data_IF_944900374583
#
_entry.id   IF_944900374583
#
_cell.length_a   1.000
_cell.length_b   1.000
_cell.length_c   1.000
_cell.angle_alpha   90.00
_cell.angle_beta   90.00
_cell.angle_gamma   90.00
#
_symmetry.space_group_name_H-M   'P 1'
#
loop_
_entity.id
_entity.type
_entity.pdbx_description
1 polymer ?
#
# COMPACT_ATOMS: atom_id res chain seq x y z
N UNK A 1 18.18 -0.97 9.89
CA UNK A 1 17.67 0.03 9.80
C UNK A 1 16.49 -0.22 9.10
N UNK A 2 15.40 0.45 9.60
CA UNK A 2 14.26 0.86 8.46
C UNK A 2 14.15 2.40 7.65
N UNK A 3 13.39 2.64 6.94
CA UNK A 3 13.69 3.34 5.43
C UNK A 3 12.49 3.87 5.04
N UNK A 4 12.33 4.96 4.10
CA UNK A 4 11.19 4.92 3.60
C UNK A 4 11.87 5.66 2.21
N UNK A 5 11.37 5.28 1.44
CA UNK A 5 12.05 5.70 0.07
C UNK A 5 10.84 6.24 -1.03
N UNK A 6 10.91 6.62 -2.10
CA UNK A 6 9.63 7.08 -2.89
C UNK A 6 10.25 6.91 -4.09
N UNK A 7 9.60 6.32 -5.67
CA UNK A 7 10.46 5.97 -6.09
C UNK A 7 9.14 6.12 -7.79
N UNK A 8 10.12 6.76 -8.78
CA UNK A 8 9.21 6.42 -10.30
C UNK A 8 9.42 5.22 -10.80
N UNK A 9 8.43 4.27 -10.41
CA UNK A 9 8.77 2.80 -10.73
C UNK A 9 7.43 2.26 -10.77
N UNK A 10 7.10 0.96 -11.61
CA UNK A 10 5.86 0.32 -11.52
C UNK A 10 6.13 -0.55 -10.87
N UNK A 11 5.34 -0.83 -9.61
CA UNK A 11 5.09 -1.49 -8.70
C UNK A 11 5.29 -2.81 -8.60
N UNK A 12 4.33 -3.53 -10.27
CA UNK A 12 5.30 -4.74 -10.36
C UNK A 12 6.90 -4.94 -10.73
N UNK A 13 7.43 -4.32 -10.76
CA UNK A 13 8.69 -3.54 -10.94
C UNK A 13 9.72 -3.85 -9.83
N UNK A 14 8.95 -4.23 -9.03
CA UNK A 14 9.74 -3.57 -7.74
C UNK A 14 10.18 -5.09 -7.06
N UNK A 15 11.52 -5.40 -6.44
CA UNK A 15 12.34 -6.72 -5.61
C UNK A 15 12.00 -6.46 -4.52
N UNK A 16 10.59 -6.00 -3.40
CA UNK A 16 10.68 -6.10 -2.56
C UNK A 16 10.14 -7.53 -1.93
N UNK A 17 10.33 -7.83 -0.73
CA UNK A 17 9.66 -9.13 -0.42
C UNK A 17 8.17 -8.78 -0.72
N UNK A 18 7.72 -8.17 -0.34
CA UNK A 18 6.40 -8.49 -0.89
C UNK A 18 5.67 -6.61 -1.64
N UNK A 19 4.33 -6.52 -2.05
CA UNK A 19 4.26 -5.21 -2.67
C UNK A 19 2.61 -5.44 -2.21
N UNK A 20 1.89 -4.20 -2.45
CA UNK A 20 0.58 -3.61 -1.59
C UNK A 20 -0.06 -3.09 -3.17
N UNK A 21 -1.34 -4.27 -2.90
CA UNK A 21 -2.64 -3.96 -3.82
C UNK A 21 -3.30 -2.86 -3.00
N UNK A 22 -3.69 -1.85 -3.89
CA UNK A 22 -4.92 -1.38 -3.35
C UNK A 22 -6.34 -1.92 -3.98
N UNK A 23 -6.72 -2.33 -3.08
CA UNK A 23 -7.60 -3.31 -3.30
C UNK A 23 -9.15 -3.07 -3.10
N UNK A 24 -10.09 -4.00 -3.57
CA UNK A 24 -11.68 -2.97 -3.44
C UNK A 24 -12.17 -4.27 -2.39
N UNK A 25 -13.10 -4.40 -1.71
CA UNK A 25 -13.39 -5.21 -0.15
C UNK A 25 -13.87 -6.37 -0.62
N UNK A 26 -14.18 -6.48 -2.07
CA UNK A 26 -14.88 -7.57 -2.72
C UNK A 26 -13.27 -8.42 -3.22
N UNK A 27 -12.32 -7.86 -2.93
CA UNK A 27 -11.20 -8.15 -3.26
C UNK A 27 -10.94 -8.90 -5.25
N UNK A 28 -11.75 -8.29 -5.91
CA UNK A 28 -11.68 -8.05 -7.09
C UNK A 28 -10.87 -7.87 -7.73
N UNK A 29 -10.52 -8.30 -9.26
CA UNK A 29 -9.57 -8.11 -9.98
C UNK A 29 -10.42 -6.64 -10.60
N UNK A 30 -9.73 -5.42 -10.93
CA UNK A 30 -9.85 -3.96 -11.00
C UNK A 30 -9.00 -3.41 -12.01
N UNK A 31 -8.70 -1.88 -12.12
CA UNK A 31 -8.27 -0.95 -12.71
C UNK A 31 -7.24 -0.73 -12.39
N UNK A 32 -6.41 0.19 -12.87
CA UNK A 32 -4.92 0.49 -12.10
C UNK A 32 -4.16 -0.24 -11.84
N UNK A 33 -3.61 0.23 -10.54
CA UNK A 33 -2.66 -0.65 -10.13
C UNK A 33 -3.11 -2.24 -9.54
N UNK A 34 -4.28 -1.98 -9.25
CA UNK A 34 -5.22 -3.33 -9.11
C UNK A 34 -4.90 -4.24 -10.58
N UNK A 35 -5.43 -3.88 -11.08
CA UNK A 35 -5.51 -4.44 -12.20
C UNK A 35 -4.22 -5.20 -13.25
N UNK A 36 -3.32 -4.29 -12.92
CA UNK A 36 -1.77 -4.34 -13.04
C UNK A 36 -1.25 -5.86 -12.07
N UNK A 37 -1.13 -5.67 -11.01
CA UNK A 37 -1.16 -6.84 -10.15
C UNK A 37 -1.60 -8.11 -10.44
N UNK A 38 -2.73 -8.11 -11.06
CA UNK A 38 -3.28 -9.14 -10.79
C UNK A 38 -2.61 -9.78 -12.42
N UNK A 39 -2.53 -9.15 -13.29
CA UNK A 39 -1.90 -9.15 -14.96
C UNK A 39 -0.74 -9.92 -14.79
N UNK A 40 -0.09 -9.07 -13.60
CA UNK A 40 1.52 -9.55 -13.36
C UNK A 40 1.76 -10.81 -12.60
N UNK A 41 0.99 -11.42 -11.76
CA UNK A 41 0.93 -12.48 -11.13
C UNK A 41 -0.04 -13.25 -11.08
N UNK A 42 -0.38 -13.04 -12.30
CA UNK A 42 -1.34 -13.95 -13.46
C UNK A 42 -3.31 -14.15 -12.45
N UNK A 43 -3.83 -13.64 -13.59
CA UNK A 43 -4.92 -13.30 -12.44
C UNK A 43 -5.92 -14.15 -12.24
N UNK A 44 -5.88 -15.73 -12.94
CA UNK A 44 -6.52 -16.94 -12.31
C UNK A 44 -6.43 -17.03 -11.15
N UNK A 45 -4.64 -17.80 -10.83
CA UNK A 45 -4.02 -17.95 -9.58
C UNK A 45 -4.18 -16.82 -8.35
N UNK A 46 -4.30 -15.47 -8.83
CA UNK A 46 -4.85 -14.19 -7.91
C UNK A 46 -6.20 -14.64 -7.80
N UNK A 47 -7.24 -14.25 -8.46
CA UNK A 47 -8.61 -14.42 -8.06
C UNK A 47 -8.97 -15.44 -7.97
N UNK A 48 -8.22 -16.46 -7.56
CA UNK A 48 -8.94 -17.70 -6.84
C UNK A 48 -8.34 -17.72 -5.19
N UNK A 49 -7.20 -16.81 -5.15
CA UNK A 49 -6.16 -16.68 -3.55
C UNK A 49 -7.49 -15.98 -3.23
N UNK A 50 -7.69 -14.74 -3.89
CA UNK A 50 -8.65 -13.68 -3.20
C UNK A 50 -10.38 -13.72 -3.20
N UNK A 51 -10.40 -14.87 -3.79
CA UNK A 51 -11.84 -15.66 -3.46
C UNK A 51 -11.91 -16.70 -2.35
N UNK A 52 -11.00 -17.16 -2.37
CA UNK A 52 -10.59 -18.09 -0.99
C UNK A 52 -11.13 -17.03 0.24
N UNK A 53 -10.50 -16.35 0.65
CA UNK A 53 -9.79 -15.59 1.43
C UNK A 53 -11.74 -14.15 1.64
N UNK A 54 -12.05 -14.13 0.53
CA UNK A 54 -13.80 -13.73 0.56
C UNK A 54 -13.91 -12.76 0.66
N UNK A 55 -13.29 -11.44 1.26
CA UNK A 55 -13.20 -9.91 1.05
C UNK A 55 -12.32 -9.80 2.21
N UNK A 56 -12.66 -7.98 2.55
CA UNK A 56 -11.80 -7.72 3.27
C UNK A 56 -12.41 -6.32 3.33
N UNK A 57 -12.50 -5.20 5.05
CA UNK A 57 -13.49 -4.60 5.27
C UNK A 57 -12.32 -3.47 5.07
N UNK A 58 -12.89 -2.57 4.74
CA UNK A 58 -11.90 -0.67 4.41
C UNK A 58 -11.30 -0.39 5.52
N UNK A 59 -10.35 -0.41 5.29
CA UNK A 59 -8.96 -0.04 6.91
C UNK A 59 -8.01 -1.26 6.83
N UNK A 60 -8.61 -2.71 6.42
CA UNK A 60 -8.02 -3.78 6.45
C UNK A 60 -7.33 -4.08 5.90
N UNK A 61 -6.15 -5.44 5.55
CA UNK A 61 -5.13 -5.80 4.85
C UNK A 61 -5.60 -6.98 4.69
N UNK A 62 -5.34 -7.89 3.97
CA UNK A 62 -5.18 -9.77 3.76
C UNK A 62 -3.79 -10.06 2.98
N UNK A 63 -3.28 -10.92 3.07
CA UNK A 63 -1.83 -11.36 1.85
C UNK A 63 -2.50 -12.36 1.45
N UNK A 64 -1.72 -12.94 0.37
CA UNK A 64 -1.72 -13.82 -0.63
C UNK A 64 -0.04 -14.10 -1.30
N UNK A 65 0.15 -15.38 -1.72
CA UNK A 65 1.19 -15.50 -2.85
C UNK A 65 1.05 -14.22 -3.88
N UNK A 66 2.87 -13.88 -4.20
CA UNK A 66 2.65 -13.40 -5.60
C UNK A 66 2.97 -14.33 -6.95
N UNK A 67 2.82 -15.19 -6.63
CA UNK A 67 2.84 -16.08 -8.40
C UNK A 67 3.77 -15.64 -8.90
N UNK A 68 3.65 -14.76 -10.01
CA UNK A 68 4.76 -15.10 -10.97
C UNK A 68 4.79 -13.52 -11.07
N UNK A 69 4.92 -12.76 -9.98
CA UNK A 69 5.34 -11.65 -9.31
C UNK A 69 6.87 -11.63 -8.21
N UNK A 70 7.46 -10.55 -8.56
CA UNK A 70 9.24 -10.63 -8.13
C UNK A 70 8.88 -10.85 -6.58
N UNK A 71 8.10 -10.16 -6.51
CA UNK A 71 7.45 -9.86 -4.56
C UNK A 71 6.72 -11.58 -4.85
N UNK A 72 6.88 -12.28 -3.39
CA UNK A 72 7.14 -13.66 -2.70
C UNK A 72 5.21 -13.30 -2.69
N UNK A 73 5.22 -12.37 -1.66
CA UNK A 73 4.00 -11.74 -1.52
C UNK A 73 2.69 -10.73 -1.89
N UNK A 74 1.72 -11.17 -1.79
CA UNK A 74 0.71 -9.01 -2.37
C UNK A 74 -0.12 -9.01 -0.93
N UNK A 75 0.36 -7.77 -0.27
CA UNK A 75 -1.07 -7.40 0.45
C UNK A 75 -1.84 -6.64 -0.28
N UNK A 76 -3.44 -7.46 0.13
CA UNK A 76 -4.38 -6.72 -0.33
C UNK A 76 -4.94 -5.74 1.04
N UNK A 77 -4.43 -4.12 0.37
CA UNK A 77 -4.88 -3.27 1.49
C UNK A 77 -5.91 -2.75 0.73
N UNK A 78 -7.67 -2.40 1.76
CA UNK A 78 -8.76 -2.23 1.03
C UNK A 78 -8.97 -0.30 1.66
N UNK A 79 -8.49 0.60 1.09
CA UNK A 79 -8.47 2.27 1.22
C UNK A 79 -10.04 2.57 1.27
N UNK A 80 -10.36 3.87 1.92
CA UNK A 80 -11.36 4.23 1.98
C UNK A 80 -11.80 4.98 0.28
N UNK A 81 -12.99 5.05 -0.11
CA UNK A 81 -13.50 5.74 -1.36
C UNK A 81 -13.80 7.19 -0.48
N UNK A 82 -13.29 8.66 -1.14
CA UNK A 82 -13.34 9.87 -0.97
C UNK A 82 -14.33 9.98 -0.80
N UNK A 83 -15.05 10.58 -0.15
CA UNK A 83 -16.99 11.24 0.56
C UNK A 83 -16.40 12.62 0.96
N UNK A 84 -15.48 13.29 1.10
CA UNK A 84 -15.25 15.01 1.69
C UNK A 84 -14.27 14.55 2.55
N UNK A 85 -14.36 13.93 3.60
CA UNK A 85 -13.47 13.45 4.39
C UNK A 85 -14.43 13.47 5.98
N UNK A 86 -15.31 13.30 6.18
CA UNK A 86 -16.03 13.24 7.41
C UNK A 86 -16.75 11.64 7.59
N UNK A 87 -16.15 10.95 6.63
CA UNK A 87 -16.66 9.62 6.95
C UNK A 87 -15.72 8.46 7.01
N UNK A 88 -14.14 8.76 8.20
CA UNK A 88 -13.43 8.32 8.74
C UNK A 88 -12.44 7.88 7.75
N UNK A 89 -12.27 8.75 6.69
CA UNK A 89 -11.33 8.47 5.63
C UNK A 89 -9.89 8.65 5.79
N UNK A 90 -9.86 9.34 6.62
CA UNK A 90 -8.01 9.63 7.36
C UNK A 90 -7.63 8.43 8.07
N UNK A 91 -8.80 7.96 9.34
CA UNK A 91 -8.60 6.70 10.24
C UNK A 91 -8.32 5.26 9.08
N UNK A 92 -9.32 5.14 8.15
CA UNK A 92 -9.16 3.99 7.31
C UNK A 92 -8.51 3.96 6.23
N UNK A 93 -7.58 4.75 6.00
CA UNK A 93 -6.33 5.52 5.17
C UNK A 93 -5.36 4.73 6.24
N UNK A 94 -5.20 5.23 7.29
CA UNK A 94 -4.09 4.81 8.39
C UNK A 94 -3.89 3.77 8.63
N UNK A 95 -5.17 3.25 8.70
CA UNK A 95 -4.92 1.95 9.19
C UNK A 95 -4.70 0.90 8.15
N UNK A 96 -5.24 1.35 6.53
CA UNK A 96 -4.78 -0.03 5.37
C UNK A 96 -2.96 -0.02 5.54
N UNK A 97 -2.30 1.15 5.89
CA UNK A 97 -1.01 1.50 5.90
C UNK A 97 -0.09 0.44 7.06
N UNK A 98 -1.12 0.71 8.26
CA UNK A 98 -0.50 -0.25 9.55
C UNK A 98 -0.57 -1.74 9.32
N UNK A 99 -2.05 -2.10 8.97
CA UNK A 99 -2.12 -3.22 8.92
C UNK A 99 -1.64 -4.24 7.74
N UNK A 100 -1.23 -3.24 6.37
CA UNK A 100 0.05 -3.89 5.72
C UNK A 100 1.10 -3.84 6.21
N UNK A 101 1.48 -3.41 7.18
CA UNK A 101 3.02 -3.26 7.16
C UNK A 101 3.32 -4.83 8.21
N UNK A 102 1.80 -4.70 9.21
CA UNK A 102 1.18 -5.84 10.34
C UNK A 102 1.82 -7.26 9.14
N UNK A 103 0.87 -7.08 8.43
CA UNK A 103 1.01 -8.69 7.22
C UNK A 103 2.53 -8.91 7.27
N UNK A 104 2.90 -8.23 6.41
CA UNK A 104 4.59 -8.14 6.01
C UNK A 104 5.18 -8.48 7.23
N UNK A 105 5.12 -8.08 8.44
CA UNK A 105 5.76 -8.49 9.17
C UNK A 105 5.43 -9.72 9.91
N UNK A 106 4.47 -10.07 9.79
CA UNK A 106 3.84 -11.39 10.27
C UNK A 106 4.50 -12.71 9.13
N UNK A 107 4.75 -12.36 7.67
CA UNK A 107 5.32 -13.14 6.87
C UNK A 107 6.73 -13.02 7.15
N UNK A 108 7.75 -12.33 7.86
CA UNK A 108 9.37 -11.98 8.04
C UNK A 108 9.56 -11.35 6.63
N UNK A 109 8.67 -10.34 6.12
CA UNK A 109 9.09 -9.67 5.24
C UNK A 109 9.85 -8.26 5.31
N UNK A 110 10.88 -8.12 4.83
CA UNK A 110 12.03 -7.07 5.42
C UNK A 110 11.65 -6.00 4.47
N UNK A 111 11.17 -5.95 3.28
CA UNK A 111 10.91 -4.67 2.50
C UNK A 111 9.54 -5.05 1.53
N UNK A 112 8.41 -3.55 1.23
CA UNK A 112 7.43 -3.49 1.39
C UNK A 112 7.74 -2.14 -0.33
N UNK A 113 6.69 -3.04 -1.02
CA UNK A 113 6.58 -1.56 -1.63
C UNK A 113 4.83 -1.41 -1.87
N UNK A 114 5.17 0.40 -1.71
CA UNK A 114 3.41 0.56 -1.55
C UNK A 114 2.74 1.66 -2.98
N UNK A 115 1.93 1.29 -3.33
CA UNK A 115 0.72 2.39 -4.48
C UNK A 115 0.66 3.80 -2.79
N UNK A 116 0.66 4.73 -3.72
CA UNK A 116 -0.39 6.04 -3.02
C UNK A 116 -1.84 5.11 -2.94
N UNK A 117 -2.10 4.70 -2.06
CA UNK A 117 -3.51 3.91 -1.51
C UNK A 117 -4.54 4.90 -1.63
N UNK A 118 -6.09 4.83 -2.26
CA UNK A 118 -6.98 5.32 -2.72
C UNK A 118 -6.47 6.42 -3.41
N UNK A 119 -5.78 7.08 -3.82
CA UNK A 119 -5.55 8.60 -4.26
C UNK A 119 -5.56 8.31 -6.22
N UNK A 120 -5.90 7.18 -6.29
CA UNK A 120 -6.61 6.75 -7.77
C UNK A 120 -7.73 7.20 -7.86
N UNK A 121 -8.79 5.91 -8.51
CA UNK A 121 -10.30 6.10 -8.99
C UNK A 121 -10.89 6.76 -7.22
N UNK A 122 -10.72 5.97 -6.39
CA UNK A 122 -11.08 6.25 -5.07
C UNK A 122 -10.99 7.79 -4.50
N UNK A 123 -10.25 8.63 -5.08
CA UNK A 123 -10.31 9.94 -4.95
C UNK A 123 -9.80 10.81 -3.89
N UNK A 124 -8.87 10.22 -3.12
CA UNK A 124 -8.56 10.89 -2.22
C UNK A 124 -7.58 11.86 -2.72
N UNK A 125 -7.82 13.06 -1.96
CA UNK A 125 -6.37 14.15 -2.30
C UNK A 125 -5.21 13.45 -1.70
N UNK A 126 -4.63 13.89 -2.91
CA UNK A 126 -2.93 13.17 -3.09
C UNK A 126 -2.29 14.19 -1.89
N UNK A 127 -2.14 15.25 -1.54
CA UNK A 127 -1.43 15.88 -0.61
C UNK A 127 -1.71 15.37 0.59
N UNK A 128 -3.03 15.09 0.90
CA UNK A 128 -3.64 14.31 2.08
C UNK A 128 -3.26 13.25 2.35
N UNK A 129 -3.09 12.27 1.22
CA UNK A 129 -3.05 11.24 0.73
C UNK A 129 -1.69 10.76 1.51
N UNK A 130 -1.03 11.48 0.56
CA UNK A 130 0.33 11.08 1.28
C UNK A 130 0.94 11.62 2.46
N UNK A 131 0.66 12.51 3.48
CA UNK A 131 0.00 13.11 4.60
C UNK A 131 0.15 11.33 5.66
N UNK A 132 -0.83 10.99 4.83
CA UNK A 132 -1.35 9.93 6.21
C UNK A 132 -0.46 8.77 6.10
N UNK A 133 -0.08 8.35 4.85
CA UNK A 133 0.54 7.58 4.31
C UNK A 133 2.28 7.42 4.82
N UNK A 134 2.84 8.35 5.18
CA UNK A 134 4.00 8.38 5.63
C UNK A 134 4.15 8.49 7.13
N UNK A 135 3.08 9.17 7.12
CA UNK A 135 2.62 9.49 8.85
C UNK A 135 2.29 7.88 9.57
N UNK A 136 2.06 7.05 8.75
CA UNK A 136 1.58 5.89 9.33
C UNK A 136 2.49 5.06 9.43
N UNK A 137 3.62 5.12 8.22
CA UNK A 137 4.83 4.39 7.92
C UNK A 137 5.96 4.70 8.83
N UNK A 138 5.79 6.01 9.36
CA UNK A 138 6.72 6.09 10.60
C UNK A 138 6.58 6.13 12.04
N UNK A 139 4.95 5.73 12.13
CA UNK A 139 4.03 5.26 13.09
C UNK A 139 4.91 3.81 14.06
N UNK A 140 4.25 3.19 12.95
CA UNK A 140 4.59 1.41 12.25
C UNK A 140 6.31 1.49 12.68
N UNK A 141 7.18 2.05 12.18
CA UNK A 141 8.53 2.18 12.13
C UNK A 141 8.85 2.46 13.60
N UNK A 142 8.60 3.20 13.81
CA UNK A 142 8.63 3.42 15.81
C UNK A 142 8.22 2.91 17.08
N UNK A 143 6.81 2.40 16.32
CA UNK A 143 6.36 1.36 17.05
C UNK A 143 7.28 -0.19 16.99
N UNK A 144 7.78 -0.41 15.76
CA UNK A 144 8.32 -1.43 15.89
C UNK A 144 9.86 -1.71 15.64
N UNK A 145 10.63 -0.61 16.80
CA UNK A 145 12.26 -0.34 16.75
C UNK A 145 13.46 -1.91 16.34
N UNK A 146 12.70 -2.98 16.33
CA UNK A 146 13.76 -4.12 16.42
C UNK A 146 13.32 -5.21 15.18
N UNK A 147 12.78 -4.18 14.24
CA UNK A 147 12.30 -4.61 12.98
C UNK A 147 12.62 -4.09 12.18
N UNK A 148 13.10 -4.48 11.21
CA UNK A 148 13.96 -3.73 10.08
C UNK A 148 12.61 -4.10 8.54
N UNK A 149 12.48 -2.55 8.51
CA UNK A 149 11.58 -2.79 6.98
C UNK A 149 12.00 -1.50 6.00
N UNK A 150 12.22 -1.86 5.11
CA UNK A 150 12.31 -0.79 4.41
C UNK A 150 11.26 -0.48 3.14
N UNK A 151 10.83 0.60 3.33
CA UNK A 151 9.24 1.12 2.74
C UNK A 151 9.78 1.66 1.21
N UNK A 152 9.37 1.05 0.15
CA UNK A 152 8.99 1.76 -1.11
C UNK A 152 7.58 2.40 -1.44
N UNK A 153 7.87 3.50 -1.80
CA UNK A 153 6.04 3.91 -2.54
C UNK A 153 7.18 4.30 -3.66
N UNK A 154 6.03 3.17 -4.99
CA UNK A 154 6.06 3.24 -6.10
C UNK A 154 4.96 3.88 -7.05
N UNK A 155 5.52 5.13 -7.39
CA UNK A 155 4.55 5.47 -8.58
C UNK A 155 4.68 5.67 -9.47
N UNK A 156 4.00 6.49 -10.66
CA UNK A 156 4.00 6.50 -12.13
C UNK A 156 4.36 8.06 -12.79
N UNK A 157 3.95 8.81 -11.73
CA UNK A 157 3.73 9.96 -12.17
C UNK A 157 4.88 11.56 -11.58
N UNK A 158 5.87 11.87 -11.81
CA UNK A 158 6.89 12.69 -11.53
C UNK A 158 5.99 13.63 -10.50
N UNK A 159 5.03 14.01 -10.88
CA UNK A 159 4.23 15.09 -9.92
C UNK A 159 3.68 14.37 -8.72
N UNK A 160 3.60 13.72 -8.48
CA UNK A 160 2.90 12.54 -7.38
C UNK A 160 4.62 12.21 -6.83
N UNK A 161 5.50 11.99 -7.30
CA UNK A 161 6.40 11.42 -6.56
C UNK A 161 7.00 13.14 -5.83
N UNK A 162 7.02 14.27 -6.80
CA UNK A 162 7.54 15.71 -6.10
C UNK A 162 6.68 15.54 -4.96
N UNK A 163 4.85 15.41 -4.86
CA UNK A 163 4.54 15.35 -3.34
C UNK A 163 4.70 14.84 -2.65
N UNK A 164 5.41 13.41 -2.75
CA UNK A 164 5.53 12.56 -1.54
C UNK A 164 7.05 13.22 -0.99
N UNK A 165 7.76 13.69 -1.63
CA UNK A 165 8.88 14.14 -1.34
C UNK A 165 9.05 15.27 -0.33
N UNK A 166 8.35 16.06 -0.80
CA UNK A 166 7.55 17.53 0.14
C UNK A 166 7.28 16.84 1.39
N UNK A 167 5.88 16.04 1.37
CA UNK A 167 5.48 15.33 2.41
C UNK A 167 6.30 14.87 3.37
N UNK A 168 7.70 13.91 2.78
CA UNK A 168 8.59 12.83 3.72
C UNK A 168 8.88 14.58 4.71
N UNK A 169 9.62 15.38 3.68
CA UNK A 169 10.40 16.73 4.17
C UNK A 169 9.68 16.95 5.26
N UNK A 170 8.07 17.36 5.43
CA UNK A 170 7.74 17.72 6.17
C UNK A 170 6.93 17.60 7.26
N UNK A 171 7.13 16.09 7.30
CA UNK A 171 6.20 15.27 8.02
C UNK A 171 7.22 15.09 9.59
N UNK A 172 8.59 14.82 9.35
CA UNK A 172 9.20 15.16 10.29
C UNK A 172 8.69 16.19 11.73
N UNK A 173 7.89 17.30 11.25
CA UNK A 173 8.05 18.54 12.04
C UNK A 173 6.62 18.66 12.48
N UNK A 174 5.68 18.19 11.51
CA UNK A 174 4.37 18.60 12.19
C UNK A 174 2.88 17.75 12.42
N UNK A 175 3.75 16.74 12.34
CA UNK A 175 3.06 15.56 13.00
C UNK A 175 3.15 15.33 13.89
#
# INVERSE_FOLDING_TARGET
>A
MSNIDIRLIGITDLDTDCIVNAANSGLAMGSGVCGAIFRAAGPREMQAACNEIGGCPTGGAVITPGFALKAKHVIHAVGPIWKGGKNNEAKNLYNCYIESLNRAKEKGCHSIGFPLISAGIFGYPKTEAWQVAIRACRDWISDNPDYDMDVVFAVLDKKILEMGKEAAALGGTGW
#
